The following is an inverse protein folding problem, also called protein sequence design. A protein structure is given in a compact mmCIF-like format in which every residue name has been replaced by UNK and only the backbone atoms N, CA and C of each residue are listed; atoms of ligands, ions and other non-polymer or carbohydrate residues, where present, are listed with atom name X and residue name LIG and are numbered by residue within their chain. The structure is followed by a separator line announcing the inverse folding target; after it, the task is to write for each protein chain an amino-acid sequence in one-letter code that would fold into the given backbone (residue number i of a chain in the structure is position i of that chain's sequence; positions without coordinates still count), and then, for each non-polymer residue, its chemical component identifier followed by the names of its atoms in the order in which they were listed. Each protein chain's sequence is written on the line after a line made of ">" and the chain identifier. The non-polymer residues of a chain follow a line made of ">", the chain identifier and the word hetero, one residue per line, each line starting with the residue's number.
data_IF_085718902618
#
_entry.id   IF_085718902618
#
_cell.length_a   1.000
_cell.length_b   1.000
_cell.length_c   1.000
_cell.angle_alpha   90.00
_cell.angle_beta   90.00
_cell.angle_gamma   90.00
#
_symmetry.space_group_name_H-M   'P 1'
#
loop_
_entity.id
_entity.type
_entity.pdbx_description
1 polymer ?
#
# COMPACT_ATOMS: atom_id res chain seq x y z
N UNK A 1 4.34 45.36 22.85
CA UNK A 1 4.12 45.59 21.36
C UNK A 1 3.48 44.38 20.39
N UNK A 2 2.05 44.20 20.39
CA UNK A 2 1.56 42.93 19.28
C UNK A 2 0.83 43.32 18.44
N UNK A 3 1.49 43.13 17.08
CA UNK A 3 1.54 43.00 16.05
C UNK A 3 -0.25 41.82 15.34
N UNK A 4 -1.35 42.54 14.48
CA UNK A 4 -2.03 41.11 14.46
C UNK A 4 -1.53 40.79 13.26
N UNK A 5 -2.16 39.55 13.39
CA UNK A 5 -1.62 38.60 11.98
C UNK A 5 -3.24 38.39 11.50
N UNK A 6 -3.43 39.03 10.06
CA UNK A 6 -4.95 38.65 9.81
C UNK A 6 -4.97 37.78 9.16
N UNK A 7 -6.36 37.17 8.85
CA UNK A 7 -6.23 35.47 7.88
C UNK A 7 -6.06 35.64 6.98
N UNK A 8 -5.82 34.58 6.20
CA UNK A 8 -5.46 34.96 4.41
C UNK A 8 -6.70 33.41 4.20
N UNK A 9 -7.43 34.32 3.33
CA UNK A 9 -8.56 33.51 2.10
C UNK A 9 -8.32 32.78 1.37
N UNK A 10 -7.92 31.70 0.86
CA UNK A 10 -7.71 31.15 -0.37
C UNK A 10 -9.16 30.72 -0.46
N UNK A 11 -9.65 31.25 -1.65
CA UNK A 11 -10.15 30.49 -2.64
C UNK A 11 -9.82 29.42 -3.54
N UNK A 12 -10.60 28.43 -3.21
CA UNK A 12 -10.58 27.41 -3.95
C UNK A 12 -11.50 27.17 -5.00
N UNK A 13 -10.68 27.36 -6.77
CA UNK A 13 -11.50 26.61 -7.94
C UNK A 13 -11.60 25.60 -7.91
N UNK A 14 -13.11 25.35 -7.94
CA UNK A 14 -13.21 24.06 -8.30
C UNK A 14 -13.36 23.99 -9.80
N UNK A 15 -12.62 23.32 -9.97
CA UNK A 15 -13.31 22.67 -12.17
C UNK A 15 -13.81 21.21 -12.01
N UNK A 16 -14.93 21.66 -11.93
CA UNK A 16 -15.90 19.77 -11.95
C UNK A 16 -15.98 19.72 -13.78
N UNK A 17 -14.87 18.62 -13.82
CA UNK A 17 -14.56 17.82 -14.64
C UNK A 17 -16.28 16.79 -14.99
N UNK A 18 -16.76 17.61 -16.01
CA UNK A 18 -18.29 16.56 -16.22
C UNK A 18 -17.89 15.10 -16.83
N UNK A 19 -18.85 14.66 -17.08
CA UNK A 19 -18.88 13.15 -17.29
C UNK A 19 -19.31 13.08 -19.07
N UNK A 20 -18.24 12.42 -20.09
CA UNK A 20 -18.91 12.50 -21.56
C UNK A 20 -19.67 11.35 -21.85
N UNK A 21 -20.92 11.72 -22.00
CA UNK A 21 -22.02 11.07 -22.38
C UNK A 21 -21.67 10.37 -23.79
N UNK A 22 -21.99 9.15 -23.61
CA UNK A 22 -21.97 7.86 -25.17
C UNK A 22 -22.91 7.97 -25.65
N UNK A 23 -23.02 8.06 -27.18
CA UNK A 23 -24.06 7.98 -28.01
C UNK A 23 -25.12 7.15 -27.77
N UNK A 24 -26.02 7.32 -27.68
CA UNK A 24 -27.25 6.96 -28.10
C UNK A 24 -27.76 6.29 -29.43
N UNK A 25 -27.22 5.03 -30.14
CA UNK A 25 -27.76 4.29 -31.30
C UNK A 25 -29.24 4.09 -31.29
N UNK A 26 -29.57 5.19 -32.26
CA UNK A 26 -30.91 5.65 -32.91
C UNK A 26 -30.91 5.26 -34.64
N UNK A 27 -31.62 3.65 -34.46
CA UNK A 27 -32.10 3.76 -35.71
C UNK A 27 -33.10 1.99 -35.50
N UNK A 28 -34.09 1.42 -36.54
CA UNK A 28 -35.19 0.57 -36.20
C UNK A 28 -34.96 0.01 -37.77
N UNK A 29 -34.16 -1.36 -37.42
CA UNK A 29 -33.48 -2.52 -38.28
C UNK A 29 -33.63 -3.79 -37.28
N UNK A 30 -34.30 -4.30 -36.33
CA UNK A 30 -33.97 -5.90 -36.30
C UNK A 30 -35.27 -6.24 -36.04
N UNK A 31 -36.62 -6.08 -36.52
CA UNK A 31 -37.99 -7.32 -36.70
C UNK A 31 -37.24 -8.47 -37.79
N UNK A 32 -37.95 -9.34 -37.55
CA UNK A 32 -38.20 -11.00 -37.99
C UNK A 32 -38.57 -12.08 -37.03
N UNK A 33 -39.90 -11.92 -37.48
CA UNK A 33 -40.58 -13.22 -36.66
C UNK A 33 -40.11 -14.34 -36.95
N UNK A 34 -40.49 -14.84 -36.01
CA UNK A 34 -40.26 -16.37 -35.58
C UNK A 34 -41.23 -17.22 -35.87
N UNK A 35 -41.67 -18.13 -36.58
CA UNK A 35 -43.11 -19.09 -36.83
C UNK A 35 -43.16 -20.06 -35.43
N UNK A 36 -44.73 -20.06 -35.13
CA UNK A 36 -44.73 -20.87 -34.07
C UNK A 36 -44.98 -22.70 -34.59
N UNK A 37 -44.15 -23.72 -34.31
CA UNK A 37 -44.43 -24.91 -34.44
C UNK A 37 -44.56 -26.36 -33.20
N UNK A 38 -45.34 -26.85 -33.80
CA UNK A 38 -46.40 -27.90 -32.32
C UNK A 38 -45.69 -28.09 -31.22
N UNK A 39 -46.12 -28.48 -30.15
CA UNK A 39 -45.46 -29.48 -29.11
C UNK A 39 -45.04 -30.91 -29.01
N UNK A 40 -43.83 -31.06 -28.57
CA UNK A 40 -43.75 -32.46 -28.69
C UNK A 40 -43.21 -32.76 -27.34
N UNK A 41 -43.70 -34.01 -26.61
CA UNK A 41 -44.40 -34.32 -25.60
C UNK A 41 -42.89 -34.11 -24.10
N UNK A 42 -43.73 -34.43 -23.24
CA UNK A 42 -42.73 -34.90 -21.71
C UNK A 42 -41.77 -35.52 -21.82
N UNK A 43 -40.55 -35.85 -22.17
CA UNK A 43 -39.93 -36.72 -21.39
C UNK A 43 -39.21 -36.45 -20.03
N UNK A 44 -39.18 -37.67 -19.14
CA UNK A 44 -38.72 -36.60 -17.38
C UNK A 44 -37.29 -37.13 -17.94
N UNK A 45 -36.26 -35.87 -17.25
CA UNK A 45 -35.29 -35.75 -17.46
C UNK A 45 -35.16 -36.67 -16.18
N UNK A 46 -34.01 -38.02 -16.25
CA UNK A 46 -33.18 -38.61 -14.92
C UNK A 46 -32.49 -38.12 -14.15
N UNK A 47 -33.29 -37.70 -12.16
CA UNK A 47 -32.59 -37.38 -12.07
C UNK A 47 -30.96 -36.95 -11.04
N UNK A 48 -30.16 -36.36 -11.06
CA UNK A 48 -28.75 -36.58 -10.80
C UNK A 48 -28.97 -36.73 -9.43
N UNK A 49 -27.67 -38.06 -9.43
CA UNK A 49 -27.11 -39.07 -8.36
C UNK A 49 -26.54 -37.78 -7.54
N UNK A 50 -26.45 -38.20 -5.87
CA UNK A 50 -25.79 -37.27 -5.63
C UNK A 50 -24.20 -37.70 -5.69
N UNK A 51 -23.43 -36.70 -6.00
CA UNK A 51 -21.95 -36.88 -6.08
C UNK A 51 -21.22 -37.30 -4.45
N UNK A 52 -20.68 -38.71 -4.38
CA UNK A 52 -19.55 -38.31 -3.23
C UNK A 52 -18.63 -37.53 -3.13
N UNK A 53 -18.71 -36.93 -2.18
CA UNK A 53 -17.88 -36.11 -0.98
C UNK A 53 -16.60 -35.34 -1.50
N UNK A 54 -16.58 -34.01 -1.89
CA UNK A 54 -15.67 -33.20 -1.93
C UNK A 54 -14.04 -33.71 -1.04
N UNK A 55 -12.70 -33.55 -2.25
CA UNK A 55 -11.78 -33.01 -1.41
C UNK A 55 -11.69 -32.44 0.11
N UNK A 56 -10.87 -32.48 1.30
CA UNK A 56 -10.68 -31.75 2.05
C UNK A 56 -10.56 -30.32 1.66
N UNK A 57 -11.36 -29.68 2.50
CA UNK A 57 -10.81 -28.03 2.00
C UNK A 57 -9.58 -27.68 2.98
N UNK A 58 -8.74 -27.27 2.48
CA UNK A 58 -7.61 -26.43 3.52
C UNK A 58 -7.93 -25.80 5.00
N UNK A 59 -8.11 -25.78 5.54
CA UNK A 59 -8.42 -25.75 7.04
C UNK A 59 -8.71 -23.62 6.76
N UNK A 60 -10.25 -23.57 7.46
CA UNK A 60 -10.42 -21.96 7.24
C UNK A 60 -9.14 -20.72 7.94
N UNK A 61 -9.04 -20.19 7.11
CA UNK A 61 -8.08 -19.61 7.59
C UNK A 61 -8.62 -18.38 9.10
N UNK A 62 -7.71 -18.69 10.19
CA UNK A 62 -8.55 -18.18 11.44
C UNK A 62 -8.22 -16.29 11.07
N UNK A 63 -9.48 -15.94 11.06
CA UNK A 63 -9.27 -14.20 11.10
C UNK A 63 -8.96 -13.96 12.55
N UNK A 64 -8.10 -13.61 12.98
CA UNK A 64 -7.41 -12.79 14.42
C UNK A 64 -7.61 -11.58 14.76
N UNK A 65 -8.24 -11.37 16.19
CA UNK A 65 -8.39 -9.87 16.34
C UNK A 65 -6.80 -9.07 16.28
N UNK A 66 -7.59 -8.05 16.10
CA UNK A 66 -6.30 -6.53 15.41
C UNK A 66 -5.53 -6.96 16.48
N UNK A 67 -5.71 -7.28 17.68
CA UNK A 67 -4.29 -6.99 18.75
C UNK A 67 -3.29 -7.91 18.76
N UNK A 68 -3.96 -9.44 18.34
CA UNK A 68 -3.01 -10.43 18.05
C UNK A 68 -2.01 -10.29 16.97
N UNK A 69 -2.55 -9.70 15.50
CA UNK A 69 -1.86 -9.18 14.36
C UNK A 69 -1.01 -7.80 14.77
N UNK A 70 -1.52 -6.83 15.11
CA UNK A 70 -0.32 -5.47 16.05
C UNK A 70 0.96 -6.74 16.69
N UNK A 71 0.84 -7.40 17.38
CA UNK A 71 1.56 -8.29 18.23
C UNK A 71 2.64 -8.60 17.49
N UNK A 72 1.91 -9.39 16.75
CA UNK A 72 2.84 -10.19 15.14
C UNK A 72 3.39 -9.81 14.66
N UNK A 73 3.31 -8.10 14.09
CA UNK A 73 3.63 -7.69 13.16
C UNK A 73 5.00 -6.35 14.40
N UNK A 74 4.75 -6.42 15.77
CA UNK A 74 5.61 -5.33 16.14
C UNK A 74 7.33 -5.53 16.53
N UNK A 75 7.70 -5.09 16.24
CA UNK A 75 9.51 -5.13 15.69
C UNK A 75 10.09 -4.19 14.95
N UNK A 76 11.48 -3.92 14.70
CA UNK A 76 11.97 -3.07 14.37
C UNK A 76 12.25 -3.97 13.07
N UNK A 77 12.29 -3.60 11.85
CA UNK A 77 13.06 -3.84 10.57
C UNK A 77 13.62 -3.43 9.93
N UNK A 78 15.10 -3.66 9.34
CA UNK A 78 15.91 -3.38 8.15
C UNK A 78 15.11 -3.40 6.90
N UNK A 79 15.68 -2.11 5.78
CA UNK A 79 15.27 -2.34 4.63
C UNK A 79 16.25 -3.10 3.92
N UNK A 80 15.67 -4.48 3.30
CA UNK A 80 16.56 -5.29 2.44
C UNK A 80 16.70 -4.79 0.78
N UNK A 81 15.48 -4.80 0.47
CA UNK A 81 14.95 -4.11 -1.10
C UNK A 81 13.62 -3.46 -1.21
N UNK A 82 14.21 -2.97 -2.40
CA UNK A 82 12.90 -1.83 -2.74
C UNK A 82 12.78 -2.07 -4.51
N UNK A 83 11.47 -2.56 -5.04
CA UNK A 83 11.16 -2.63 -6.37
C UNK A 83 9.79 -1.88 -6.38
N UNK A 84 10.15 -0.68 -7.87
CA UNK A 84 8.57 -0.33 -8.32
C UNK A 84 8.19 -0.62 -9.52
N UNK A 85 7.03 -0.80 -10.43
CA UNK A 85 6.57 -1.21 -11.00
C UNK A 85 5.38 -0.22 -11.96
N UNK A 86 4.83 0.43 -12.89
CA UNK A 86 4.10 1.02 -13.57
C UNK A 86 3.43 -0.21 -14.45
N UNK A 87 2.09 -0.51 -14.42
CA UNK A 87 1.31 -1.34 -15.01
C UNK A 87 2.17 -3.02 -15.12
N UNK A 88 2.49 -3.17 -14.38
CA UNK A 88 3.45 -4.53 -14.25
C UNK A 88 5.16 -4.92 -14.71
N UNK A 89 5.12 -3.32 -15.36
CA UNK A 89 6.45 -3.03 -16.18
C UNK A 89 7.32 -2.70 -14.86
N UNK A 90 8.20 -3.15 -14.62
CA UNK A 90 9.49 -3.03 -13.47
C UNK A 90 10.07 -1.43 -14.09
N UNK A 91 9.81 -0.63 -13.12
CA UNK A 91 10.68 0.91 -13.54
C UNK A 91 11.73 1.33 -12.12
N UNK A 92 12.71 2.05 -12.42
CA UNK A 92 13.65 2.45 -11.37
C UNK A 92 12.86 3.23 -10.37
N UNK A 93 13.21 2.85 -9.15
CA UNK A 93 13.27 3.72 -7.45
C UNK A 93 13.87 4.79 -7.30
N UNK A 94 13.88 5.85 -8.62
CA UNK A 94 15.41 6.75 -8.21
C UNK A 94 15.20 7.72 -7.04
N UNK A 95 13.61 7.80 -6.22
CA UNK A 95 13.48 8.66 -4.96
C UNK A 95 14.97 7.85 -3.81
N UNK A 96 14.76 6.62 -3.89
CA UNK A 96 15.54 6.17 -2.75
C UNK A 96 17.15 5.35 -3.47
N UNK A 97 17.60 6.31 -4.40
CA UNK A 97 19.05 5.31 -4.84
C UNK A 97 19.14 4.36 -5.21
N UNK A 98 20.19 3.78 -5.29
CA UNK A 98 20.69 2.26 -5.85
C UNK A 98 20.83 1.69 -4.52
N UNK A 99 21.31 1.89 -3.26
CA UNK A 99 21.76 1.18 -2.40
C UNK A 99 20.97 1.92 -1.27
N UNK A 100 19.46 1.59 -1.06
CA UNK A 100 18.91 2.48 -0.12
C UNK A 100 18.96 1.51 1.22
N UNK A 101 19.32 2.66 2.61
CA UNK A 101 18.71 2.19 3.85
C UNK A 101 17.64 2.42 4.28
N UNK A 102 16.86 1.43 5.45
CA UNK A 102 16.01 1.88 6.30
C UNK A 102 15.52 1.33 7.40
N UNK A 103 14.50 1.87 8.02
CA UNK A 103 14.05 1.20 9.00
C UNK A 103 12.67 1.31 9.02
N UNK A 104 12.22 0.11 9.71
CA UNK A 104 10.31 0.02 9.77
C UNK A 104 10.10 -0.21 10.86
N UNK A 105 9.24 0.15 11.63
CA UNK A 105 9.22 -0.37 13.04
C UNK A 105 7.69 -0.16 13.45
N UNK A 106 7.24 -0.89 14.29
CA UNK A 106 6.09 -1.43 14.25
C UNK A 106 6.00 -1.69 15.95
N UNK A 107 4.74 -0.88 16.83
CA UNK A 107 4.46 -1.33 17.70
C UNK A 107 3.27 -1.92 18.35
N UNK A 108 3.27 -2.76 19.45
CA UNK A 108 2.12 -3.79 19.68
C UNK A 108 0.90 -2.69 19.93
N UNK A 109 1.08 -1.37 20.38
CA UNK A 109 0.37 -0.56 20.97
C UNK A 109 -0.47 0.22 19.69
N UNK A 110 0.25 -0.28 18.07
CA UNK A 110 -0.41 0.52 17.09
C UNK A 110 0.06 1.57 16.97
N UNK A 111 1.06 1.78 16.72
CA UNK A 111 2.00 3.02 16.28
C UNK A 111 3.36 2.36 15.63
N UNK A 112 3.77 3.22 14.54
CA UNK A 112 4.53 2.91 13.44
C UNK A 112 5.26 4.34 12.94
N UNK A 113 6.71 3.76 12.83
CA UNK A 113 7.17 4.63 11.89
C UNK A 113 8.44 4.29 10.31
N UNK A 114 8.48 4.55 9.53
CA UNK A 114 9.12 4.66 8.21
C UNK A 114 10.04 5.27 7.97
N UNK A 115 11.84 5.00 7.93
CA UNK A 115 12.76 6.03 7.68
C UNK A 115 13.44 5.31 6.35
N UNK A 116 13.57 5.99 5.18
CA UNK A 116 14.63 5.40 4.29
C UNK A 116 15.01 6.39 3.31
N UNK A 117 16.34 6.26 3.39
CA UNK A 117 17.09 7.23 2.93
C UNK A 117 18.70 6.23 1.78
N UNK A 118 18.18 7.13 0.60
CA UNK A 118 19.77 6.94 -0.27
C UNK A 118 21.17 6.63 0.51
N UNK A 119 22.22 5.88 0.05
CA UNK A 119 23.35 6.03 0.84
C UNK A 119 24.25 7.05 -0.54
N UNK A 120 24.20 7.27 -1.37
CA UNK A 120 25.30 7.52 -2.57
C UNK A 120 25.69 8.92 -1.98
N UNK A 121 27.04 9.94 -1.89
CA UNK A 121 27.61 10.84 -1.59
C UNK A 121 26.70 11.73 -2.26
N UNK A 122 26.51 11.76 -3.43
CA UNK A 122 25.47 12.62 -3.93
C UNK A 122 24.33 13.22 -3.83
N UNK A 123 23.97 12.35 -3.13
CA UNK A 123 22.44 12.16 -2.27
C UNK A 123 22.09 12.71 -0.60
N UNK A 124 23.68 12.61 -0.21
CA UNK A 124 24.09 12.94 1.53
C UNK A 124 25.36 14.09 1.38
N UNK A 125 25.33 15.09 1.04
CA UNK A 125 26.05 15.91 1.16
C UNK A 125 26.33 15.79 2.98
N UNK A 126 27.55 16.25 3.03
CA UNK A 126 27.90 16.59 4.20
C UNK A 126 27.52 17.32 5.13
N UNK A 127 26.33 17.10 5.36
CA UNK A 127 25.36 18.49 6.42
C UNK A 127 25.77 17.86 7.91
N UNK A 128 25.35 18.77 9.12
CA UNK A 128 25.34 19.06 10.13
C UNK A 128 24.44 19.11 10.84
N UNK A 129 24.07 18.69 11.90
CA UNK A 129 23.11 19.03 12.22
C UNK A 129 22.72 19.68 13.94
N UNK A 130 22.50 20.90 14.64
CA UNK A 130 22.04 22.12 13.86
C UNK A 130 22.54 22.63 12.25
N UNK A 131 21.97 23.12 11.40
CA UNK A 131 22.58 23.78 9.83
C UNK A 131 23.35 24.36 10.52
N UNK A 132 24.44 24.37 9.59
CA UNK A 132 25.40 25.90 9.67
C UNK A 132 25.76 26.98 8.71
N UNK A 133 26.09 27.60 8.89
CA UNK A 133 25.49 28.97 8.21
C UNK A 133 26.32 28.56 6.71
N UNK A 134 27.51 27.89 6.35
CA UNK A 134 28.04 27.31 4.85
C UNK A 134 27.49 25.82 4.53
N UNK A 135 25.88 25.62 5.22
CA UNK A 135 25.40 24.87 4.29
C UNK A 135 24.81 25.45 3.57
N UNK A 136 24.41 24.72 2.16
CA UNK A 136 23.69 25.59 1.64
C UNK A 136 22.16 24.83 1.39
N UNK A 137 21.39 25.53 0.87
CA UNK A 137 19.70 25.22 0.72
C UNK A 137 19.63 23.96 -0.15
N UNK A 138 20.41 24.11 -1.31
CA UNK A 138 20.31 22.81 -2.51
C UNK A 138 21.24 21.52 -1.59
N UNK A 139 22.07 21.42 -0.61
CA UNK A 139 22.80 20.02 -0.24
C UNK A 139 21.34 19.96 0.89
N UNK A 140 21.00 20.67 1.27
CA UNK A 140 19.30 19.93 2.51
C UNK A 140 18.44 19.99 1.67
N UNK A 141 17.93 20.35 0.20
CA UNK A 141 17.73 19.96 -0.54
C UNK A 141 17.38 18.76 -0.86
N UNK A 142 18.42 18.61 -1.67
CA UNK A 142 19.10 17.41 -1.85
C UNK A 142 19.16 15.99 -1.05
N UNK A 143 19.75 15.94 0.28
CA UNK A 143 19.02 15.08 1.48
C UNK A 143 17.49 14.82 1.19
N UNK A 144 16.60 16.38 1.69
CA UNK A 144 15.10 16.30 1.86
C UNK A 144 14.79 14.95 0.39
N UNK A 145 14.96 15.30 -0.83
CA UNK A 145 14.27 14.64 -2.44
C UNK A 145 15.09 13.05 -1.89
N UNK A 146 15.52 12.82 -1.22
CA UNK A 146 16.32 11.39 -1.58
C UNK A 146 15.69 10.70 0.29
N UNK A 147 15.34 11.18 1.12
CA UNK A 147 15.06 11.08 2.00
C UNK A 147 13.63 10.83 2.53
N UNK A 148 12.63 10.04 2.87
CA UNK A 148 11.29 9.72 3.46
C UNK A 148 11.27 9.09 4.80
N UNK A 149 10.58 9.95 5.34
CA UNK A 149 10.08 9.75 6.80
C UNK A 149 8.55 10.17 7.22
N UNK A 150 7.96 9.67 7.79
CA UNK A 150 6.62 9.33 8.34
C UNK A 150 6.79 8.56 9.52
N UNK A 151 5.58 8.65 10.41
CA UNK A 151 5.54 8.16 11.56
C UNK A 151 3.47 8.78 11.79
N UNK A 152 2.92 7.24 12.61
CA UNK A 152 1.70 7.83 13.08
C UNK A 152 0.55 6.48 13.80
N UNK A 153 0.11 6.39 14.06
CA UNK A 153 -0.59 5.58 14.39
C UNK A 153 -0.78 3.98 13.27
N UNK A 154 -0.96 3.14 13.01
CA UNK A 154 -1.44 1.73 12.10
C UNK A 154 -2.13 1.06 12.68
N UNK A 155 -3.15 0.39 12.14
CA UNK A 155 -4.43 -0.25 11.95
C UNK A 155 -4.38 -1.36 11.18
N UNK A 156 -5.13 -2.40 11.34
CA UNK A 156 -5.64 -3.19 10.36
C UNK A 156 -6.81 -2.97 9.55
N UNK A 157 -6.63 -3.09 8.12
CA UNK A 157 -8.38 -3.33 7.71
C UNK A 157 -9.32 -4.43 7.99
N UNK A 158 -10.22 -3.91 9.13
CA UNK A 158 -10.82 -5.01 9.05
C UNK A 158 -12.09 -5.38 7.52
N UNK A 159 -11.98 -4.52 6.97
CA UNK A 159 -12.65 -4.89 5.40
C UNK A 159 -12.54 -6.08 5.01
N UNK A 160 -11.28 -6.42 5.76
CA UNK A 160 -10.68 -7.69 4.60
C UNK A 160 -9.65 -8.86 5.68
N UNK A 161 -9.84 -10.14 5.23
CA UNK A 161 -9.66 -11.16 6.28
C UNK A 161 -8.39 -10.78 6.54
N UNK A 162 -7.22 -11.19 7.68
CA UNK A 162 -6.10 -10.89 8.12
C UNK A 162 -5.84 -11.68 8.88
N UNK A 163 -4.35 -12.59 8.94
CA UNK A 163 -3.76 -13.34 9.57
C UNK A 163 -2.27 -12.49 10.38
N UNK A 164 -1.58 -13.32 11.61
CA UNK A 164 -0.49 -12.50 11.60
C UNK A 164 0.57 -12.71 10.34
N UNK A 165 0.27 -13.39 9.54
CA UNK A 165 1.72 -13.50 8.33
C UNK A 165 1.00 -12.85 6.92
N UNK A 166 -0.36 -12.45 6.73
CA UNK A 166 -0.88 -11.75 5.26
C UNK A 166 -2.08 -11.24 5.87
N UNK A 167 -2.16 -9.56 5.31
CA UNK A 167 -3.59 -9.24 5.49
C UNK A 167 -3.15 -7.84 4.69
N UNK A 168 -3.94 -6.34 5.41
CA UNK A 168 -3.55 -5.27 4.85
C UNK A 168 -4.23 -4.30 5.93
N UNK A 169 -3.28 -3.20 5.88
CA UNK A 169 -3.05 -2.19 7.20
C UNK A 169 -3.32 -1.12 6.64
N UNK A 170 -3.24 0.07 7.93
CA UNK A 170 -3.41 1.66 7.54
C UNK A 170 -1.96 1.80 8.04
N UNK A 171 -0.95 2.60 7.13
CA UNK A 171 -0.19 3.50 7.75
C UNK A 171 -1.14 4.73 8.17
N UNK A 172 -1.57 5.76 9.27
CA UNK A 172 -2.23 6.56 9.22
C UNK A 172 -3.10 6.36 10.36
N UNK A 173 -3.91 7.59 10.40
CA UNK A 173 -3.65 8.97 10.11
C UNK A 173 -2.46 9.40 10.56
N UNK A 174 -1.04 9.99 9.16
CA UNK A 174 -0.15 10.05 9.70
C UNK A 174 -0.14 11.48 10.49
N UNK A 175 0.85 11.43 11.76
CA UNK A 175 1.06 12.99 12.49
C UNK A 175 1.88 13.64 11.91
N UNK A 176 3.49 12.99 11.81
CA UNK A 176 4.81 13.48 10.72
C UNK A 176 5.14 12.63 9.69
N UNK A 177 5.41 13.38 8.68
CA UNK A 177 6.03 13.35 7.45
C UNK A 177 6.94 14.04 6.84
N UNK A 178 7.40 13.85 6.36
CA UNK A 178 8.78 14.86 5.76
C UNK A 178 8.32 15.26 4.52
N UNK A 179 7.16 14.84 3.50
CA UNK A 179 5.99 14.89 2.17
C UNK A 179 5.20 15.85 3.35
N UNK A 180 4.87 16.87 3.36
CA UNK A 180 3.53 17.64 3.92
C UNK A 180 2.32 17.15 3.65
N UNK A 181 2.03 17.03 2.28
CA UNK A 181 1.06 16.49 1.82
C UNK A 181 0.01 15.31 2.29
N UNK A 182 1.42 14.47 3.32
CA UNK A 182 0.80 12.96 3.44
C UNK A 182 0.63 13.34 5.34
N UNK A 183 0.78 14.57 5.68
CA UNK A 183 0.02 14.57 7.02
C UNK A 183 -1.27 14.20 7.06
N UNK A 184 -2.10 13.46 7.88
CA UNK A 184 -3.63 13.12 7.81
C UNK A 184 -3.69 12.34 7.26
N UNK A 185 -3.12 11.83 6.48
CA UNK A 185 -3.49 10.58 5.20
C UNK A 185 -3.01 9.03 5.83
N UNK A 186 -4.01 8.60 4.80
CA UNK A 186 -3.87 6.86 4.96
C UNK A 186 -3.43 6.35 4.21
N UNK A 187 -2.56 5.51 4.44
CA UNK A 187 -1.76 4.68 3.40
C UNK A 187 -1.57 3.15 3.65
N UNK A 188 -2.59 2.24 2.56
CA UNK A 188 -2.94 1.22 2.25
C UNK A 188 -1.96 0.34 2.00
N UNK A 189 -1.46 -0.65 3.04
CA UNK A 189 -0.41 -1.58 2.99
C UNK A 189 -0.92 -3.16 2.85
N UNK A 190 -0.21 -4.11 1.73
CA UNK A 190 -0.84 -5.18 2.09
C UNK A 190 0.84 -5.87 2.30
N UNK A 191 0.43 -6.47 3.70
CA UNK A 191 2.18 -7.11 4.37
C UNK A 191 1.81 -8.46 4.19
N UNK A 192 3.09 -9.11 4.03
CA UNK A 192 3.18 -10.58 4.28
C UNK A 192 4.69 -10.81 5.00
N UNK A 193 4.65 -12.00 5.89
CA UNK A 193 5.30 -12.66 6.48
C UNK A 193 6.00 -13.70 6.28
N UNK A 194 7.32 -13.74 5.74
CA UNK A 194 7.69 -15.34 5.44
C UNK A 194 9.10 -15.55 6.41
N UNK A 195 8.81 -16.28 6.73
CA UNK A 195 10.21 -17.09 7.96
C UNK A 195 10.95 -17.47 6.49
N UNK A 196 12.17 -17.79 7.06
CA UNK A 196 13.23 -18.24 5.89
C UNK A 196 14.36 -18.55 7.31
N UNK A 197 15.19 -20.26 7.05
CA UNK A 197 16.12 -20.41 7.50
C UNK A 197 17.75 -19.81 7.18
N UNK A 198 18.67 -19.01 8.11
CA UNK A 198 19.51 -18.85 7.85
C UNK A 198 20.78 -18.97 8.71
N UNK A 199 21.70 -19.42 8.19
CA UNK A 199 22.63 -20.17 9.07
C UNK A 199 22.08 -20.93 10.48
N UNK A 200 21.16 -21.95 10.04
CA UNK A 200 20.86 -22.46 11.23
C UNK A 200 19.55 -21.74 11.74
N UNK A 201 19.32 -20.33 11.80
CA UNK A 201 18.73 -19.18 12.53
C UNK A 201 17.16 -18.96 11.67
N UNK A 202 16.15 -19.12 12.12
CA UNK A 202 15.11 -18.39 11.41
C UNK A 202 14.89 -17.22 11.51
N UNK A 203 14.48 -16.57 10.21
CA UNK A 203 14.95 -15.17 9.56
C UNK A 203 13.55 -14.72 9.49
N UNK A 204 12.77 -13.92 10.40
CA UNK A 204 11.42 -12.91 9.76
C UNK A 204 11.91 -12.15 8.69
N UNK A 205 11.39 -12.09 7.77
CA UNK A 205 10.89 -11.31 6.69
C UNK A 205 9.63 -10.64 6.31
N UNK A 206 9.27 -9.43 6.29
CA UNK A 206 8.22 -8.67 6.10
C UNK A 206 7.81 -8.05 4.99
N UNK A 207 7.26 -8.26 3.76
CA UNK A 207 6.63 -8.00 2.81
C UNK A 207 6.21 -6.57 2.80
N UNK A 208 6.48 -5.27 2.01
CA UNK A 208 4.69 -4.40 2.00
C UNK A 208 4.67 -3.68 0.90
N UNK A 209 3.93 -4.55 0.51
CA UNK A 209 2.92 -3.44 -0.93
C UNK A 209 2.31 -2.66 -0.89
N UNK A 210 2.33 -1.69 -1.70
CA UNK A 210 1.92 -0.44 -1.75
C UNK A 210 1.12 0.01 -3.22
N UNK A 211 0.00 0.52 -3.41
CA UNK A 211 -0.28 0.96 -4.73
C UNK A 211 -0.68 2.24 -4.34
N UNK A 212 0.04 3.34 -5.59
CA UNK A 212 0.03 4.34 -5.54
C UNK A 212 -1.48 5.41 -6.54
N UNK A 213 -2.73 4.28 -7.30
CA UNK A 213 -2.86 4.97 -8.36
C UNK A 213 -2.23 5.16 -9.35
N UNK A 214 -3.07 5.08 -10.63
CA UNK A 214 -2.26 5.35 -12.12
C UNK A 214 -1.65 3.96 -12.38
N UNK A 215 -1.81 2.75 -11.68
CA UNK A 215 -0.81 1.34 -12.18
C UNK A 215 0.83 1.46 -11.52
N UNK A 216 1.12 2.51 -10.23
CA UNK A 216 2.18 2.44 -9.78
C UNK A 216 2.07 1.71 -8.31
N UNK A 217 3.22 0.65 -8.70
CA UNK A 217 3.00 -0.40 -7.26
C UNK A 217 4.29 -0.07 -6.92
N UNK A 218 4.69 -0.27 -5.55
CA UNK A 218 5.53 -0.53 -4.72
C UNK A 218 6.28 -1.42 -4.21
N UNK A 219 6.89 -2.73 -4.22
CA UNK A 219 6.84 -3.28 -2.67
C UNK A 219 8.43 -3.40 -2.19
N UNK A 220 8.51 -3.23 -0.66
CA UNK A 220 9.68 -2.79 -0.22
C UNK A 220 9.32 -4.33 0.80
N UNK A 221 10.94 -4.96 1.04
CA UNK A 221 11.18 -6.06 1.86
C UNK A 221 11.61 -5.25 3.05
N UNK A 222 11.73 -6.24 4.05
CA UNK A 222 12.18 -5.47 5.43
C UNK A 222 12.78 -7.03 5.91
N UNK A 223 13.84 -7.09 6.56
CA UNK A 223 14.34 -8.14 7.75
C UNK A 223 14.43 -7.40 9.15
N UNK A 224 13.60 -8.59 9.74
CA UNK A 224 13.19 -8.00 11.45
C UNK A 224 14.93 -8.41 11.83
N UNK A 225 14.85 -7.14 12.34
CA UNK A 225 16.24 -7.15 13.34
C UNK A 225 15.41 -7.55 15.21
N UNK A 226 15.89 -9.08 15.74
CA UNK A 226 16.06 -9.27 16.77
C UNK A 226 14.08 -9.88 16.77
#
# INVERSE_FOLDING_TARGET
>A
MRVPIAPIVFLASLASARPQEQPVCASPACTKTAEVAPARGNIPLPTPTPEPNANPQPPPRQVLNDTAILNALAGTYSLVNTSSTLNGVSIPDLPYGEAPVGLLIYTATGFMSATITATEPEFRPNLTFPYQANDTDADWAQVGKHSIGYAGPFRVNDELPATETEGQIFHGPLTVANVPTWVGQNHRRNYTVVEVEEEGTIVKYLRIGSERGGGYRGVLWWKRLA
#
